data_IF_771359573149
#
_entry.id   IF_771359573149
#
_cell.length_a   1.000
_cell.length_b   1.000
_cell.length_c   1.000
_cell.angle_alpha   90.00
_cell.angle_beta   90.00
_cell.angle_gamma   90.00
#
_symmetry.space_group_name_H-M   'P 1'
#
loop_
_entity.id
_entity.type
_entity.pdbx_description
1 polymer ?
#
# COMPACT_ATOMS: atom_id res chain seq x y z
N UNK A 1 33.49 -6.42 -24.62
CA UNK A 1 32.86 -6.19 -23.20
C UNK A 1 31.91 -5.44 -23.44
N UNK A 2 30.59 -5.82 -23.30
CA UNK A 2 29.41 -4.76 -23.39
C UNK A 2 29.21 -4.88 -21.49
N UNK A 3 29.62 -3.53 -21.09
CA UNK A 3 29.04 -2.96 -19.72
C UNK A 3 27.50 -3.18 -19.79
N UNK A 4 26.78 -4.05 -19.27
CA UNK A 4 25.73 -3.72 -18.72
C UNK A 4 25.22 -2.82 -18.03
N UNK A 5 24.81 -1.79 -18.27
CA UNK A 5 24.40 -1.02 -17.43
C UNK A 5 23.06 -1.37 -16.61
N UNK A 6 23.50 -1.61 -15.82
CA UNK A 6 22.06 -1.59 -14.46
C UNK A 6 20.58 -0.86 -14.44
N UNK A 7 20.04 -1.13 -14.84
CA UNK A 7 18.66 -0.01 -14.56
C UNK A 7 18.60 0.07 -13.23
N UNK A 8 18.78 0.68 -12.62
CA UNK A 8 18.42 1.18 -11.50
C UNK A 8 17.28 1.56 -11.17
N UNK A 9 16.19 0.24 -10.25
CA UNK A 9 15.02 0.84 -9.95
C UNK A 9 14.73 1.85 -9.04
N UNK A 10 14.03 3.17 -9.63
CA UNK A 10 13.76 4.15 -8.97
C UNK A 10 12.75 3.55 -8.18
N UNK A 11 13.07 3.85 -6.41
CA UNK A 11 12.30 3.75 -5.62
C UNK A 11 12.03 4.70 -4.45
N UNK A 12 10.15 4.89 -4.71
CA UNK A 12 10.09 5.71 -4.02
C UNK A 12 10.02 5.56 -2.21
N UNK A 13 10.81 6.85 -1.79
CA UNK A 13 11.72 6.46 -0.41
C UNK A 13 10.02 6.77 0.51
N UNK A 14 10.32 5.82 1.51
CA UNK A 14 9.23 5.92 2.17
C UNK A 14 9.13 6.91 3.63
N UNK A 15 8.42 8.34 3.23
CA UNK A 15 8.44 9.22 4.17
C UNK A 15 7.33 9.16 5.05
N UNK A 16 6.24 8.88 4.91
CA UNK A 16 5.40 8.27 5.92
C UNK A 16 4.64 7.14 5.52
N UNK A 17 3.91 6.49 6.41
CA UNK A 17 3.80 5.09 6.88
C UNK A 17 2.11 4.74 6.09
N UNK A 18 1.82 3.78 5.14
CA UNK A 18 0.53 3.87 5.23
C UNK A 18 -0.62 2.73 5.73
N UNK A 19 0.59 2.12 6.94
CA UNK A 19 -0.18 0.51 7.08
C UNK A 19 -1.15 0.41 8.21
N UNK A 20 -1.37 2.20 8.64
CA UNK A 20 -2.23 2.39 9.64
C UNK A 20 -3.60 2.82 8.62
N UNK A 21 -3.66 3.20 7.82
CA UNK A 21 -4.34 3.54 6.69
C UNK A 21 -4.99 2.16 6.23
N UNK A 22 -4.26 1.37 5.88
CA UNK A 22 -4.78 -0.01 5.05
C UNK A 22 -5.51 -0.68 6.05
N UNK A 23 -4.92 -0.86 7.45
CA UNK A 23 -5.81 -1.23 8.55
C UNK A 23 -6.98 -1.34 9.02
N UNK A 24 -6.69 0.45 9.05
CA UNK A 24 -8.34 1.02 8.97
C UNK A 24 -9.27 0.47 7.98
N UNK A 25 -9.17 0.59 6.92
CA UNK A 25 -9.99 0.57 5.80
C UNK A 25 -9.95 -0.97 5.76
N UNK A 26 -9.17 -2.08 5.70
CA UNK A 26 -9.61 -3.42 6.32
C UNK A 26 -10.41 -3.32 7.17
N UNK A 27 -10.02 -2.85 8.51
CA UNK A 27 -10.99 -3.31 9.39
C UNK A 27 -12.57 -2.63 9.46
N UNK A 28 -12.28 -1.46 8.40
CA UNK A 28 -13.61 -0.73 8.34
C UNK A 28 -14.85 -1.94 7.36
N UNK A 29 -13.67 -2.62 6.77
CA UNK A 29 -14.67 -3.41 5.24
C UNK A 29 -14.78 -4.79 6.27
N UNK A 30 -14.50 -4.83 7.64
CA UNK A 30 -15.50 -6.13 7.82
C UNK A 30 -14.18 -7.40 7.92
N UNK A 31 -13.18 -7.31 7.18
CA UNK A 31 -12.09 -8.17 6.82
C UNK A 31 -10.81 -8.69 7.49
N UNK A 32 -10.50 -9.99 7.96
CA UNK A 32 -9.84 -10.19 8.58
C UNK A 32 -8.23 -10.23 7.55
N UNK A 33 -7.18 -9.99 7.73
CA UNK A 33 -5.92 -10.06 6.99
C UNK A 33 -5.90 -11.31 5.71
N UNK A 34 -6.39 -12.80 6.72
CA UNK A 34 -6.42 -13.41 5.88
C UNK A 34 -7.58 -13.68 4.33
N UNK A 35 -9.09 -13.42 4.45
CA UNK A 35 -10.25 -13.43 4.11
C UNK A 35 -9.74 -12.15 3.08
N UNK A 36 -8.63 -10.90 3.30
CA UNK A 36 -8.37 -10.06 2.67
C UNK A 36 -7.69 -10.26 1.63
N UNK A 37 -6.50 -11.39 1.74
CA UNK A 37 -5.42 -12.02 0.49
C UNK A 37 -6.48 -13.04 -0.40
N UNK A 38 -7.37 -13.52 0.38
CA UNK A 38 -8.41 -14.59 -1.04
C UNK A 38 -8.82 -13.89 -1.74
N UNK A 39 -9.53 -12.44 -0.82
CA UNK A 39 -10.56 -11.67 -1.81
C UNK A 39 -9.64 -10.83 -3.13
N UNK A 40 -7.91 -10.42 -2.82
CA UNK A 40 -7.11 -9.91 -3.70
C UNK A 40 -6.81 -11.03 -4.58
N UNK A 41 -6.41 -12.54 -4.17
CA UNK A 41 -5.92 -13.64 -5.12
C UNK A 41 -7.13 -13.80 -6.24
N UNK A 42 -8.49 -13.85 -5.56
CA UNK A 42 -9.74 -13.76 -6.39
C UNK A 42 -9.94 -13.00 -7.65
N UNK A 43 -9.21 -12.03 -7.69
CA UNK A 43 -8.98 -10.60 -8.80
C UNK A 43 -7.76 -10.61 -9.17
N UNK A 44 -6.83 -11.48 -9.01
CA UNK A 44 -5.54 -11.42 -9.97
C UNK A 44 -4.89 -11.33 -9.55
N UNK A 45 -4.43 -10.14 -7.99
CA UNK A 45 -3.74 -10.06 -7.37
C UNK A 45 -3.01 -10.64 -5.78
N UNK A 46 -2.11 -11.78 -6.56
CA UNK A 46 -1.61 -12.83 -5.77
C UNK A 46 -0.65 -12.35 -4.78
N UNK A 47 -0.94 -12.47 -3.39
CA UNK A 47 -0.70 -11.49 -1.92
C UNK A 47 -0.75 -13.05 -1.31
N UNK A 48 0.23 -13.03 -0.58
CA UNK A 48 0.20 -13.81 0.93
C UNK A 48 -0.06 -13.10 1.87
N UNK A 49 -0.72 -13.58 2.70
CA UNK A 49 -1.07 -12.93 4.51
C UNK A 49 -0.10 -11.96 4.84
N UNK A 50 1.48 -12.84 4.97
CA UNK A 50 2.50 -12.22 5.70
C UNK A 50 2.81 -10.77 5.24
N UNK A 51 2.82 -10.82 3.84
CA UNK A 51 3.53 -9.64 2.88
C UNK A 51 2.16 -8.69 2.99
N UNK A 52 1.28 -9.12 3.05
CA UNK A 52 0.30 -7.89 3.43
C UNK A 52 0.05 -6.99 4.91
N UNK A 53 0.79 -8.66 6.11
CA UNK A 53 0.63 -8.14 7.58
C UNK A 53 1.90 -7.08 7.27
N UNK A 54 3.02 -7.15 6.89
CA UNK A 54 3.78 -6.31 6.55
C UNK A 54 3.48 -5.13 5.95
N UNK A 55 3.21 -4.89 5.04
CA UNK A 55 2.28 -3.49 4.55
C UNK A 55 1.30 -2.38 5.76
N UNK A 56 0.72 -3.50 6.33
CA UNK A 56 -0.10 -3.00 8.06
C UNK A 56 1.03 -2.08 8.62
N UNK A 57 2.12 -3.09 8.86
CA UNK A 57 3.35 -2.67 9.94
C UNK A 57 4.03 -1.80 9.45
N UNK A 58 3.84 -1.17 8.26
CA UNK A 58 5.13 -0.55 7.51
C UNK A 58 6.72 -0.95 7.44
N UNK A 59 6.52 -2.03 7.02
CA UNK A 59 7.85 -3.02 6.93
C UNK A 59 7.99 -2.72 5.79
N UNK A 60 7.35 -2.87 4.52
CA UNK A 60 7.46 -3.21 3.47
C UNK A 60 6.68 -1.94 2.01
N UNK A 61 6.97 -1.70 1.30
CA UNK A 61 6.74 -0.82 0.60
C UNK A 61 5.47 -1.60 -0.49
N UNK A 62 4.71 -1.06 -0.48
CA UNK A 62 3.09 -1.16 -1.06
C UNK A 62 2.90 -0.97 -2.91
N UNK A 63 3.21 -2.20 -3.50
CA UNK A 63 2.43 -2.35 -4.71
C UNK A 63 1.74 -1.69 -4.85
N UNK A 64 1.84 -0.55 -6.43
CA UNK A 64 0.53 -0.07 -7.17
C UNK A 64 -0.13 -0.93 -7.47
N UNK A 65 -0.10 -1.82 -7.95
CA UNK A 65 -0.84 -2.91 -7.93
C UNK A 65 -1.89 -3.32 -6.81
N UNK A 66 -1.56 -3.00 -6.05
CA UNK A 66 -2.43 -3.99 -4.41
C UNK A 66 -3.22 -2.78 -4.34
N UNK A 67 -2.55 -1.59 -4.02
CA UNK A 67 -3.95 -0.07 -4.09
C UNK A 67 -4.60 -0.11 -5.15
N UNK A 68 -4.58 -0.70 -6.02
CA UNK A 68 -5.51 -0.43 -7.58
C UNK A 68 -6.46 -1.29 -6.71
N UNK A 69 -6.27 -2.98 -6.78
CA UNK A 69 -7.07 -3.65 -6.33
C UNK A 69 -7.87 -3.61 -4.95
N UNK A 70 -7.22 -3.01 -3.81
CA UNK A 70 -8.15 -2.22 -2.53
C UNK A 70 -8.91 -1.46 -3.15
N UNK A 71 -8.62 -0.20 -3.79
CA UNK A 71 -9.28 0.89 -4.07
C UNK A 71 -10.82 -0.03 -4.93
N UNK A 72 -10.91 -0.69 -5.92
CA UNK A 72 -11.52 -1.61 -6.11
C UNK A 72 -12.78 -2.37 -5.54
N UNK A 73 -11.96 -3.40 -4.48
CA UNK A 73 -12.64 -4.27 -3.49
C UNK A 73 -13.53 -3.27 -2.23
N UNK A 74 -12.54 -1.70 -2.07
CA UNK A 74 -13.40 -0.87 -0.64
C UNK A 74 -14.61 0.04 -1.45
N UNK A 75 -14.35 0.28 -2.70
CA UNK A 75 -14.74 1.65 -3.23
C UNK A 75 -14.56 2.69 -2.88
N UNK A 76 -13.16 3.00 -2.04
CA UNK A 76 -13.25 4.09 -1.76
C UNK A 76 -12.36 4.85 -2.97
N UNK A 77 -11.75 6.66 -2.87
CA UNK A 77 -11.17 7.18 -3.43
C UNK A 77 -9.76 7.05 -2.79
N UNK A 78 -8.43 7.16 -3.70
CA UNK A 78 -7.25 6.78 -3.67
C UNK A 78 -6.79 7.44 -1.55
N UNK A 79 -7.38 8.94 -2.14
CA UNK A 79 -7.15 9.66 -0.97
C UNK A 79 -7.57 8.74 0.50
N UNK A 80 -8.26 8.31 0.50
CA UNK A 80 -8.44 7.30 1.99
C UNK A 80 -7.01 6.31 2.54
N UNK A 81 -6.72 6.18 1.44
CA UNK A 81 -5.29 5.56 1.72
C UNK A 81 -4.04 6.73 2.12
N UNK A 82 -4.00 7.95 2.47
CA UNK A 82 -3.64 8.97 2.58
C UNK A 82 -4.03 9.90 3.65
N UNK A 83 -5.39 9.32 4.22
CA UNK A 83 -5.84 10.14 5.27
C UNK A 83 -4.72 10.38 6.45
N UNK A 84 -5.07 12.12 7.28
CA UNK A 84 -4.31 11.81 8.01
C UNK A 84 -2.11 11.76 7.38
N UNK A 85 -1.71 12.14 6.31
CA UNK A 85 -0.67 12.21 6.04
C UNK A 85 -0.44 13.01 4.76
N UNK A 86 -1.73 13.82 4.38
CA UNK A 86 -1.92 14.67 3.76
C UNK A 86 -2.26 16.22 4.98
N UNK A 87 -1.77 16.29 5.78
CA UNK A 87 -1.29 17.75 6.89
C UNK A 87 -0.57 18.25 6.46
N UNK A 88 -0.65 19.69 5.93
CA UNK A 88 0.26 20.70 5.60
C UNK A 88 1.20 21.22 6.49
N UNK A 89 2.20 20.22 6.96
CA UNK A 89 3.21 20.46 7.34
C UNK A 89 4.15 20.79 7.17
N UNK A 90 4.61 20.70 5.28
CA UNK A 90 5.11 21.26 4.83
C UNK A 90 5.00 22.64 4.52
N UNK A 91 4.31 23.45 4.92
CA UNK A 91 4.08 25.13 5.51
C UNK A 91 5.40 25.91 6.06
N UNK A 92 6.15 24.43 6.71
CA UNK A 92 7.07 25.87 7.37
C UNK A 92 8.73 25.37 6.88
N UNK A 93 8.84 25.37 5.67
CA UNK A 93 9.85 25.58 4.85
C UNK A 93 10.26 26.80 4.01
N UNK A 94 9.61 27.92 4.50
CA UNK A 94 10.16 29.26 3.67
C UNK A 94 10.53 30.59 4.97
#
# INVERSE_FOLDING_TARGET
MLCGGEKMEQKLRRDRDLGDNLRRLRNASGLSQGKLCAELQRRGCDIGRTTYAKYEAGELNVRVRVLLALKRLYGCPYDAFFAGLDTADDAEAR
#
